data_IF_811409867324
#
_entry.id   IF_811409867324
#
_cell.length_a   1.000
_cell.length_b   1.000
_cell.length_c   1.000
_cell.angle_alpha   90.00
_cell.angle_beta   90.00
_cell.angle_gamma   90.00
#
_symmetry.space_group_name_H-M   'P 1'
#
loop_
_entity.id
_entity.type
_entity.pdbx_description
1 polymer ?
#
# COMPACT_ATOMS: atom_id res chain seq x y z
N UNK A 1 -3.52 -8.15 -32.79
CA UNK A 1 -4.14 -6.32 -32.40
C UNK A 1 -4.02 -5.50 -33.41
N UNK A 2 -5.09 -4.33 -33.81
CA UNK A 2 -5.14 -3.68 -34.74
C UNK A 2 -4.01 -2.48 -33.82
N UNK A 3 -3.55 -1.52 -34.78
CA UNK A 3 -2.58 -0.32 -34.16
C UNK A 3 -3.55 0.40 -32.77
N UNK A 4 -4.94 0.99 -33.40
CA UNK A 4 -5.80 1.24 -32.50
C UNK A 4 -6.23 0.28 -30.52
N UNK A 5 -6.71 -0.35 -31.40
CA UNK A 5 -6.49 -1.58 -29.84
C UNK A 5 -5.29 -1.69 -29.29
N UNK A 6 -4.54 -1.74 -29.81
CA UNK A 6 -2.75 -1.73 -29.17
C UNK A 6 -2.52 -0.44 -28.34
N UNK A 7 -3.25 0.55 -28.91
CA UNK A 7 -2.41 1.94 -27.76
C UNK A 7 -3.95 2.05 -27.01
N UNK A 8 -5.01 1.78 -27.55
CA UNK A 8 -6.47 2.08 -26.64
C UNK A 8 -6.08 1.54 -24.91
N UNK A 9 -5.70 -0.07 -25.18
CA UNK A 9 -5.42 -1.19 -23.93
C UNK A 9 -3.94 -0.53 -23.42
N UNK A 10 -2.56 -0.11 -24.00
CA UNK A 10 -1.62 0.27 -23.55
C UNK A 10 -2.26 1.88 -22.46
N UNK A 11 -3.02 2.40 -22.96
CA UNK A 11 -3.13 3.95 -22.63
C UNK A 11 -4.48 3.97 -21.06
N UNK A 12 -5.15 2.64 -21.24
CA UNK A 12 -5.74 2.22 -20.15
C UNK A 12 -4.84 1.81 -19.10
N UNK A 13 -4.28 0.90 -19.63
CA UNK A 13 -3.00 0.50 -18.68
C UNK A 13 -2.25 1.20 -17.91
N UNK A 14 -1.87 2.29 -18.56
CA UNK A 14 -0.97 2.84 -18.17
C UNK A 14 -2.00 3.82 -17.23
N UNK A 15 -3.22 3.90 -17.25
CA UNK A 15 -4.33 4.96 -16.60
C UNK A 15 -4.58 4.66 -15.08
N UNK A 16 -4.93 3.14 -15.67
CA UNK A 16 -4.90 2.52 -14.05
C UNK A 16 -3.17 2.07 -13.41
N UNK A 17 -2.37 1.93 -13.88
CA UNK A 17 -1.39 1.72 -12.96
C UNK A 17 -0.69 3.39 -12.54
N UNK A 18 -1.42 4.32 -12.91
CA UNK A 18 -1.17 5.96 -13.06
C UNK A 18 -1.70 6.19 -11.12
N UNK A 19 -2.85 5.71 -11.64
CA UNK A 19 -4.42 6.29 -10.32
C UNK A 19 -4.14 5.63 -9.43
N UNK A 20 -3.78 3.71 -9.32
CA UNK A 20 -3.79 2.96 -8.28
C UNK A 20 -2.62 3.45 -7.44
N UNK A 21 -1.27 3.94 -8.00
CA UNK A 21 0.16 4.09 -7.35
C UNK A 21 -0.05 4.35 -6.20
N UNK A 22 -0.92 5.52 -5.59
CA UNK A 22 -1.14 6.32 -4.58
C UNK A 22 -1.77 5.50 -3.07
N UNK A 23 -2.71 4.78 -3.60
CA UNK A 23 -3.36 3.26 -2.77
C UNK A 23 -2.68 2.46 -3.08
N UNK A 24 -1.90 2.10 -3.78
CA UNK A 24 -1.17 0.68 -3.56
C UNK A 24 0.42 1.39 -1.90
N UNK A 25 0.71 2.44 -2.48
CA UNK A 25 2.11 3.12 -1.88
C UNK A 25 1.07 2.99 -0.28
N UNK A 26 0.21 3.79 -0.22
CA UNK A 26 -0.45 3.39 1.60
C UNK A 26 -0.53 2.33 2.07
N UNK A 27 -1.24 1.25 0.82
CA UNK A 27 -1.00 0.06 1.24
C UNK A 27 0.17 -0.72 1.59
N UNK A 28 1.20 -0.59 0.84
CA UNK A 28 2.28 -1.23 1.66
C UNK A 28 2.60 -0.76 3.00
N UNK A 29 2.34 0.74 2.63
CA UNK A 29 3.24 0.73 3.87
C UNK A 29 2.22 0.67 5.70
N UNK A 30 0.81 0.26 4.98
CA UNK A 30 0.20 0.21 6.01
C UNK A 30 0.68 -1.34 6.51
N UNK A 31 0.47 -2.58 5.12
CA UNK A 31 1.11 -3.75 5.32
C UNK A 31 2.72 -3.96 6.08
N UNK A 32 3.74 -3.00 5.61
CA UNK A 32 4.77 -2.84 6.49
C UNK A 32 4.68 -2.95 8.29
N UNK A 33 3.93 -1.83 7.88
CA UNK A 33 4.30 -1.61 9.29
C UNK A 33 2.96 -2.61 10.47
N UNK A 34 2.10 -3.52 9.89
CA UNK A 34 1.73 -4.78 10.55
C UNK A 34 2.49 -6.04 10.30
N UNK A 35 3.88 -5.88 9.49
CA UNK A 35 4.54 -7.12 9.41
C UNK A 35 5.14 -6.78 10.41
N UNK A 36 5.95 -5.20 10.81
CA UNK A 36 6.66 -5.18 11.49
C UNK A 36 6.10 -5.29 13.41
N UNK A 37 5.14 -4.96 13.61
CA UNK A 37 4.18 -5.18 14.72
C UNK A 37 4.54 -6.87 14.91
N UNK A 38 3.82 -7.63 13.56
CA UNK A 38 4.06 -8.80 14.22
C UNK A 38 5.24 -9.55 14.40
N UNK A 39 5.97 -8.97 13.86
CA UNK A 39 7.56 -9.76 14.07
C UNK A 39 8.53 -8.59 15.07
N UNK A 40 8.04 -7.65 15.61
CA UNK A 40 8.48 -7.52 16.79
C UNK A 40 7.60 -8.13 18.31
N UNK A 41 6.21 -8.28 18.11
CA UNK A 41 5.29 -9.01 19.06
C UNK A 41 6.66 -11.01 19.10
N UNK A 42 6.65 -11.16 18.02
CA UNK A 42 7.31 -12.56 17.82
C UNK A 42 8.66 -12.48 18.59
N UNK A 43 9.55 -11.49 18.42
CA UNK A 43 10.65 -11.13 19.13
C UNK A 43 10.50 -11.10 20.47
N UNK A 44 9.70 -10.19 21.04
CA UNK A 44 9.02 -10.43 22.68
C UNK A 44 8.54 -11.66 22.95
N UNK A 45 7.77 -12.39 22.04
CA UNK A 45 8.06 -14.21 22.59
C UNK A 45 9.42 -14.78 22.39
N UNK A 46 10.03 -15.08 21.43
CA UNK A 46 11.50 -15.37 21.87
C UNK A 46 12.48 -14.97 22.84
N UNK A 47 12.21 -13.71 23.19
CA UNK A 47 13.04 -12.90 24.02
C UNK A 47 12.49 -13.83 25.69
N UNK A 48 10.96 -13.95 25.58
CA UNK A 48 10.57 -14.39 27.04
C UNK A 48 11.22 -16.12 26.63
N UNK A 49 10.95 -16.56 25.96
CA UNK A 49 11.57 -18.04 25.77
C UNK A 49 12.83 -18.44 25.80
N UNK A 50 13.49 -17.37 25.75
CA UNK A 50 15.25 -16.81 26.36
C UNK A 50 15.49 -17.19 27.99
N UNK A 51 14.16 -16.25 27.97
CA UNK A 51 14.69 -16.32 29.69
C UNK A 51 14.20 -17.27 30.77
N UNK A 52 13.46 -18.17 29.89
CA UNK A 52 12.96 -19.48 30.77
C UNK A 52 13.85 -20.31 31.30
N UNK A 53 13.98 -20.67 32.85
CA UNK A 53 15.15 -21.39 33.54
C UNK A 53 14.51 -22.72 32.94
N UNK A 54 15.57 -23.47 32.55
CA UNK A 54 15.47 -24.83 32.22
C UNK A 54 15.58 -25.11 30.42
N UNK A 55 15.68 -24.08 29.66
CA UNK A 55 16.15 -24.60 28.58
C UNK A 55 17.35 -25.07 28.26
N UNK A 56 17.08 -26.33 27.61
CA UNK A 56 18.58 -27.37 26.70
C UNK A 56 19.88 -26.43 26.07
N UNK A 57 20.74 -27.04 26.37
CA UNK A 57 21.85 -25.85 25.48
C UNK A 57 21.43 -25.77 23.83
N UNK A 58 21.10 -26.86 22.95
CA UNK A 58 20.50 -26.73 21.83
C UNK A 58 18.95 -26.21 21.66
N UNK A 59 18.26 -25.80 22.39
CA UNK A 59 17.17 -25.17 22.32
C UNK A 59 17.15 -23.43 22.46
N UNK A 60 18.57 -22.77 23.44
CA UNK A 60 19.02 -21.75 23.51
C UNK A 60 19.88 -21.37 22.23
N UNK A 61 20.35 -22.18 21.55
CA UNK A 61 21.28 -22.51 20.81
C UNK A 61 20.35 -21.44 19.15
N UNK A 62 19.12 -22.45 18.93
CA UNK A 62 17.98 -22.05 17.94
C UNK A 62 17.26 -21.04 18.62
N UNK A 63 16.74 -20.47 19.28
CA UNK A 63 16.16 -19.04 19.62
C UNK A 63 16.83 -17.94 19.15
N UNK A 64 18.51 -18.49 19.88
CA UNK A 64 19.52 -17.06 19.42
C UNK A 64 19.48 -16.85 17.77
N UNK A 65 19.09 -17.93 17.12
CA UNK A 65 19.74 -17.90 15.54
C UNK A 65 18.52 -17.43 15.10
N UNK A 66 17.08 -17.57 15.79
CA UNK A 66 15.71 -17.31 15.13
C UNK A 66 15.46 -15.62 15.84
N UNK A 67 16.14 -15.36 16.88
CA UNK A 67 16.05 -13.67 17.23
C UNK A 67 16.89 -13.08 16.33
N UNK A 68 17.87 -13.31 15.61
CA UNK A 68 19.12 -12.88 14.94
C UNK A 68 18.17 -13.00 13.20
N UNK A 69 17.69 -13.93 13.01
CA UNK A 69 16.94 -13.94 11.73
C UNK A 69 15.68 -12.87 11.77
N UNK A 70 14.91 -12.60 12.71
CA UNK A 70 13.92 -11.98 13.32
C UNK A 70 14.66 -10.65 12.94
N UNK A 71 15.24 -9.99 14.08
CA UNK A 71 16.14 -8.66 13.75
C UNK A 71 16.23 -8.42 12.57
N UNK A 72 17.00 -9.20 11.84
CA UNK A 72 17.52 -8.98 10.41
C UNK A 72 16.42 -8.79 9.71
N UNK A 73 14.77 -9.41 9.52
CA UNK A 73 13.89 -9.11 8.97
C UNK A 73 13.52 -7.94 8.91
N UNK A 74 12.98 -7.23 10.09
CA UNK A 74 12.35 -6.16 10.65
C UNK A 74 13.58 -4.67 10.31
N UNK A 75 14.63 -4.92 10.54
CA UNK A 75 15.92 -4.39 9.60
C UNK A 75 15.44 -3.83 8.27
N UNK A 76 15.34 -5.26 7.53
CA UNK A 76 14.99 -4.89 5.81
C UNK A 76 14.01 -4.32 5.73
N UNK A 77 12.61 -4.75 6.27
CA UNK A 77 11.56 -3.90 6.18
C UNK A 77 11.32 -2.54 6.32
N UNK A 78 12.21 -2.48 7.54
CA UNK A 78 12.27 -0.57 7.71
C UNK A 78 13.35 0.18 6.66
N UNK A 79 14.47 -0.25 6.34
CA UNK A 79 15.19 0.74 5.20
C UNK A 79 14.10 0.37 3.83
N UNK A 80 13.45 -0.50 3.60
CA UNK A 80 12.62 -0.81 2.34
C UNK A 80 11.94 0.94 2.39
N UNK A 81 11.98 1.36 1.13
CA UNK A 81 11.24 2.09 0.73
C UNK A 81 10.23 1.84 -0.26
N UNK A 82 9.13 2.41 0.02
CA UNK A 82 7.68 1.78 0.00
C UNK A 82 7.86 1.91 -1.74
N UNK A 83 8.18 3.47 -2.24
CA UNK A 83 8.05 4.27 -3.42
C UNK A 83 8.96 3.33 -4.33
N UNK A 84 9.86 2.61 -4.03
CA UNK A 84 11.00 2.46 -4.95
C UNK A 84 10.47 0.84 -5.37
N UNK A 85 8.90 0.20 -4.90
CA UNK A 85 8.55 -0.77 -5.75
C UNK A 85 8.32 -1.36 -6.66
N UNK A 86 9.22 -2.25 -7.59
CA UNK A 86 8.69 -2.95 -9.19
C UNK A 86 7.11 -2.74 -8.88
N UNK A 87 6.60 -3.55 -7.88
CA UNK A 87 5.19 -3.57 -7.89
C UNK A 87 4.19 -2.92 -8.42
N UNK A 88 4.74 -1.18 -8.46
CA UNK A 88 4.05 -0.37 -8.55
C UNK A 88 3.39 -0.11 -10.32
N UNK A 89 4.86 -0.34 -11.03
CA UNK A 89 4.91 -0.76 -12.20
C UNK A 89 3.53 -1.42 -12.93
N UNK A 90 3.21 -2.45 -12.41
CA UNK A 90 2.62 -3.24 -12.69
C UNK A 90 0.73 -2.95 -12.34
N UNK A 91 -0.12 -3.32 -13.42
CA UNK A 91 -1.46 -3.91 -13.12
C UNK A 91 -1.60 -5.30 -13.08
N UNK A 92 -2.21 -5.90 -11.91
CA UNK A 92 -2.51 -7.48 -11.52
C UNK A 92 -2.99 -8.20 -12.39
N UNK A 93 -4.53 -7.51 -12.80
CA UNK A 93 -5.35 -8.23 -14.17
C UNK A 93 -4.75 -7.34 -15.20
N UNK A 94 -3.45 -7.48 -15.83
CA UNK A 94 -3.26 -7.27 -17.26
C UNK A 94 -3.52 -7.89 -18.92
N UNK A 95 -3.42 -9.38 -18.06
CA UNK A 95 -3.83 -10.18 -19.04
C UNK A 95 -5.41 -10.48 -19.31
N UNK A 96 -6.71 -10.28 -18.20
CA UNK A 96 -7.93 -9.99 -17.93
C UNK A 96 -8.18 -8.96 -19.34
N UNK A 97 -7.55 -7.95 -18.26
CA UNK A 97 -7.85 -6.66 -19.45
C UNK A 97 -7.28 -6.53 -21.01
N UNK A 98 -6.61 -7.59 -21.24
CA UNK A 98 -5.67 -7.38 -22.82
C UNK A 98 -6.99 -8.54 -23.16
N UNK A 99 -7.71 -9.56 -22.77
CA UNK A 99 -8.94 -10.25 -23.85
C UNK A 99 -9.86 -9.45 -23.44
N UNK A 100 -10.01 -8.83 -22.61
CA UNK A 100 -11.34 -8.29 -22.67
C UNK A 100 -11.20 -7.04 -23.96
N UNK A 101 -9.98 -6.29 -24.18
CA UNK A 101 -9.67 -5.48 -25.11
C UNK A 101 -9.90 -6.15 -26.57
N UNK A 102 -9.65 -7.26 -26.58
CA UNK A 102 -9.08 -8.16 -27.58
C UNK A 102 -10.52 -8.45 -27.79
N UNK A 103 -11.60 -9.06 -27.25
CA UNK A 103 -12.93 -9.66 -27.53
C UNK A 103 -13.56 -8.33 -28.35
N UNK A 104 -13.40 -7.00 -28.20
CA UNK A 104 -14.34 -5.89 -28.84
C UNK A 104 -13.63 -5.77 -29.91
N UNK A 105 -12.95 -6.74 -30.77
CA UNK A 105 -13.14 -7.11 -32.38
C UNK A 105 -12.62 -5.77 -33.02
N UNK A 106 -11.84 -3.94 -32.49
CA UNK A 106 -11.62 -2.90 -32.98
C UNK A 106 -13.41 -1.92 -33.17
N UNK A 107 -14.07 -2.46 -32.35
CA UNK A 107 -15.36 -1.53 -32.37
C UNK A 107 -15.06 0.07 -32.01
N UNK A 108 -14.79 0.79 -32.62
CA UNK A 108 -14.67 2.36 -32.89
C UNK A 108 -15.41 2.71 -31.53
N UNK A 109 -16.40 2.49 -31.28
CA UNK A 109 -17.32 3.06 -30.03
C UNK A 109 -17.21 2.38 -28.80
N UNK A 110 -16.71 1.00 -28.68
CA UNK A 110 -16.52 0.58 -28.05
C UNK A 110 -15.14 0.78 -27.38
N UNK A 111 -13.86 1.39 -28.68
CA UNK A 111 -12.64 1.41 -27.89
C UNK A 111 -12.87 3.22 -27.22
N UNK A 112 -13.21 3.59 -28.08
CA UNK A 112 -14.00 4.98 -27.54
C UNK A 112 -14.10 5.30 -25.69
N UNK A 113 -15.03 4.20 -25.36
CA UNK A 113 -15.75 4.24 -24.28
C UNK A 113 -14.35 3.65 -23.50
N UNK A 114 -13.72 2.95 -23.89
CA UNK A 114 -12.51 2.70 -22.35
C UNK A 114 -11.06 3.56 -22.74
N UNK A 115 -11.02 4.83 -23.26
CA UNK A 115 -10.47 5.95 -23.28
C UNK A 115 -11.40 6.89 -22.40
N UNK A 116 -12.76 6.89 -22.62
CA UNK A 116 -13.94 7.64 -21.26
C UNK A 116 -13.31 6.82 -20.37
N UNK A 117 -13.24 5.58 -19.68
CA UNK A 117 -13.18 5.25 -18.71
C UNK A 117 -11.40 5.49 -18.58
N UNK A 118 -10.44 5.07 -19.26
CA UNK A 118 -9.15 5.64 -18.54
C UNK A 118 -8.56 7.06 -18.18
N UNK A 119 -9.48 7.46 -18.63
CA UNK A 119 -9.74 9.72 -18.46
C UNK A 119 -10.53 9.79 -17.42
N UNK A 120 -11.58 8.99 -16.96
CA UNK A 120 -12.40 9.23 -15.85
C UNK A 120 -11.65 8.76 -14.32
N UNK A 121 -10.72 7.57 -14.42
CA UNK A 121 -9.90 6.89 -13.37
C UNK A 121 -9.14 7.73 -12.85
N UNK A 122 -8.34 8.55 -14.16
CA UNK A 122 -7.08 9.18 -13.74
C UNK A 122 -7.78 10.32 -12.97
N UNK A 123 -8.83 11.30 -13.27
CA UNK A 123 -9.23 12.48 -12.84
C UNK A 123 -10.87 11.94 -11.30
N UNK A 124 -10.56 10.44 -11.33
CA UNK A 124 -10.91 10.28 -9.90
C UNK A 124 -9.63 9.85 -8.71
N UNK A 125 -8.70 9.39 -9.42
CA UNK A 125 -7.73 9.62 -8.43
C UNK A 125 -7.03 10.84 -8.23
N UNK A 126 -7.43 11.76 -9.15
CA UNK A 126 -6.94 12.80 -8.70
C UNK A 126 -7.44 14.11 -8.13
N UNK A 127 -9.00 14.25 -8.02
CA UNK A 127 -10.23 14.74 -7.26
C UNK A 127 -9.66 13.74 -5.50
N UNK A 128 -9.61 12.56 -5.42
CA UNK A 128 -9.25 11.47 -3.91
C UNK A 128 -8.37 12.49 -3.27
N UNK A 129 -6.79 12.68 -4.27
CA UNK A 129 -6.01 13.57 -3.75
C UNK A 129 -6.05 15.34 -3.48
N UNK A 130 -6.75 15.73 -4.41
CA UNK A 130 -7.18 17.42 -3.80
C UNK A 130 -8.42 17.15 -2.70
N UNK A 131 -9.17 16.26 -2.58
CA UNK A 131 -10.03 15.98 -1.26
C UNK A 131 -8.43 15.63 0.10
N UNK A 132 -8.02 14.79 -0.19
CA UNK A 132 -7.12 14.74 0.86
C UNK A 132 -6.33 15.94 1.23
N UNK A 133 -5.90 16.61 0.56
CA UNK A 133 -5.09 17.80 0.74
C UNK A 133 -5.66 19.08 1.34
N UNK A 134 -7.20 19.30 0.85
CA UNK A 134 -8.07 20.57 1.11
C UNK A 134 -8.75 19.86 2.63
N UNK A 135 -8.74 18.96 2.77
CA UNK A 135 -9.89 18.61 3.55
C UNK A 135 -8.86 17.49 4.44
N UNK A 136 -7.82 17.96 5.40
CA UNK A 136 -7.10 16.99 6.00
C UNK A 136 -8.20 16.33 7.11
N UNK A 137 -8.95 17.13 7.97
CA UNK A 137 -9.81 16.91 8.22
C UNK A 137 -11.17 15.79 8.06
N UNK A 138 -10.74 15.14 7.12
CA UNK A 138 -11.69 14.10 6.50
C UNK A 138 -11.02 12.84 7.58
N UNK A 139 -9.99 12.70 7.61
CA UNK A 139 -9.41 11.36 7.89
C UNK A 139 -8.47 11.33 9.20
N UNK A 140 -9.25 12.66 10.15
CA UNK A 140 -9.04 12.36 11.55
C UNK A 140 -9.82 12.00 12.56
N UNK A 141 -9.04 11.00 13.82
CA UNK A 141 -10.16 11.10 14.55
C UNK A 141 -10.91 11.98 15.22
N UNK A 142 -12.19 11.58 15.95
CA UNK A 142 -12.72 12.71 16.58
C UNK A 142 -11.87 13.50 17.95
N UNK A 143 -10.77 12.74 18.53
CA UNK A 143 -9.80 13.13 19.22
C UNK A 143 -9.06 14.04 18.84
N UNK A 144 -8.31 13.64 17.28
CA UNK A 144 -7.50 14.68 16.64
C UNK A 144 -8.43 16.04 16.48
N UNK A 145 -9.49 16.27 15.81
CA UNK A 145 -10.23 17.23 15.61
C UNK A 145 -10.56 17.87 16.93
N UNK A 146 -10.79 17.20 17.64
CA UNK A 146 -10.64 18.12 19.44
C UNK A 146 -9.45 18.94 20.05
N UNK A 147 -8.68 17.73 19.73
CA UNK A 147 -7.21 18.47 20.03
C UNK A 147 -6.62 19.91 18.83
N UNK A 148 -6.99 19.46 17.89
CA UNK A 148 -6.60 20.61 16.91
C UNK A 148 -7.19 22.09 17.31
N UNK A 149 -8.45 21.60 17.46
CA UNK A 149 -9.49 22.74 17.83
C UNK A 149 -9.50 23.39 19.09
N UNK A 150 -9.19 22.70 20.17
CA UNK A 150 -8.76 23.38 21.53
C UNK A 150 -7.17 23.51 21.21
N UNK A 151 -6.37 23.40 20.43
CA UNK A 151 -4.48 24.09 20.29
C UNK A 151 -4.98 25.35 19.64
N UNK A 152 -5.94 25.73 18.69
CA UNK A 152 -6.17 26.35 17.92
C UNK A 152 -6.63 28.07 18.51
N UNK A 153 -7.45 27.63 19.99
CA UNK A 153 -8.19 28.50 21.01
C UNK A 153 -7.42 28.45 22.02
N UNK A 154 -5.89 28.19 22.31
CA UNK A 154 -5.07 28.14 23.36
C UNK A 154 -5.48 27.06 24.40
N UNK A 155 -6.26 26.22 24.25
CA UNK A 155 -6.98 25.49 25.12
C UNK A 155 -6.51 23.97 25.31
N UNK A 156 -5.70 23.37 27.04
CA UNK A 156 -5.29 22.16 25.97
C UNK A 156 -6.22 21.45 26.58
N UNK A 157 -6.69 19.70 25.82
CA UNK A 157 -7.60 18.97 26.02
C UNK A 157 -6.58 18.33 27.25
N UNK A 158 -7.39 17.28 28.19
CA UNK A 158 -7.02 16.69 29.47
C UNK A 158 -5.99 14.91 28.19
N UNK A 159 -5.68 14.38 28.88
CA UNK A 159 -5.46 13.14 28.10
C UNK A 159 -6.33 11.91 28.82
#
# INVERSE_FOLDING_TARGET
>A
MSELTLSTYKSLLRSLVRSAKHNKIQQLQQDTKKQIALLTYNRIQLVRQQQEKGLDAMARSKVLKQLSAVGKKIEILKTKDPLKSKELLFYSHSKHLKDIVLSLKDDPRSLQHLKDIAAFVVNQSEYEQLIERYNPGLKMSQEEKVQKTANKVGLQVPE
#
